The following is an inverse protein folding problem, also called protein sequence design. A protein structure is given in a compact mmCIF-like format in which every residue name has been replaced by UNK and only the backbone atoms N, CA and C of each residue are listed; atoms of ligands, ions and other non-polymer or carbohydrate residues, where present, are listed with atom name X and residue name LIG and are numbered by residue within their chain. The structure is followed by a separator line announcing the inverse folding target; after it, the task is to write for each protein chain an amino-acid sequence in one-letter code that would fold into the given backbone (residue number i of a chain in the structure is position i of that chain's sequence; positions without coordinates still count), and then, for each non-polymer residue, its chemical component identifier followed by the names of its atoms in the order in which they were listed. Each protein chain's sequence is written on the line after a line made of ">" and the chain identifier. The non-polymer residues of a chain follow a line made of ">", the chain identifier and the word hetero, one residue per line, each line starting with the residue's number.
data_IF_181706516018
#
_entry.id   IF_181706516018
#
_cell.length_a   1.000
_cell.length_b   1.000
_cell.length_c   1.000
_cell.angle_alpha   90.00
_cell.angle_beta   90.00
_cell.angle_gamma   90.00
#
_symmetry.space_group_name_H-M   'P 1'
#
loop_
_entity.id
_entity.type
_entity.pdbx_description
1 polymer ?
#
# COMPACT_ATOMS: atom_id res chain seq x y z
N UNK A 1 17.77 -6.51 15.56
CA UNK A 1 17.33 -5.79 13.74
C UNK A 1 16.12 -6.34 13.39
N UNK A 2 14.54 -6.00 14.43
CA UNK A 2 13.45 -6.56 13.91
C UNK A 2 12.97 -5.77 13.30
N UNK A 3 11.78 -6.18 12.14
CA UNK A 3 10.90 -5.80 11.29
C UNK A 3 11.15 -4.25 10.72
N UNK A 4 11.55 -3.92 9.37
CA UNK A 4 11.00 -2.65 8.82
C UNK A 4 9.94 -2.78 7.94
N UNK A 5 8.54 -2.24 8.67
CA UNK A 5 7.40 -2.60 8.13
C UNK A 5 7.15 -0.79 6.79
N UNK A 6 6.96 -1.37 5.64
CA UNK A 6 6.83 -0.64 4.59
C UNK A 6 5.25 -0.44 4.65
N UNK A 7 4.99 0.71 4.85
CA UNK A 7 3.35 1.15 3.98
C UNK A 7 3.69 1.93 2.54
N UNK A 8 3.26 0.94 1.93
CA UNK A 8 3.39 1.74 0.45
C UNK A 8 1.70 2.37 0.44
N UNK A 9 2.02 3.60 -0.05
CA UNK A 9 0.64 3.89 -1.04
C UNK A 9 1.26 4.47 -2.26
N UNK A 10 0.94 3.15 -3.31
CA UNK A 10 1.65 3.48 -4.31
C UNK A 10 0.46 4.66 -5.54
N UNK A 11 1.12 5.84 -6.15
CA UNK A 11 0.75 6.36 -7.41
C UNK A 11 1.41 5.45 -8.12
N UNK A 12 0.95 5.00 -8.88
CA UNK A 12 1.56 4.03 -10.08
C UNK A 12 1.52 5.31 -11.45
N UNK A 13 2.53 5.26 -11.78
CA UNK A 13 2.57 5.63 -13.16
C UNK A 13 3.60 4.91 -14.44
N UNK A 14 3.15 4.85 -15.43
CA UNK A 14 3.31 4.55 -16.83
C UNK A 14 3.25 2.92 -16.84
N UNK A 15 3.20 2.40 -18.76
CA UNK A 15 3.34 1.66 -19.44
C UNK A 15 3.27 0.64 -19.68
N UNK A 16 2.78 -0.27 -20.46
CA UNK A 16 2.98 -1.40 -21.62
C UNK A 16 1.79 -2.33 -20.93
N UNK A 17 1.19 -2.87 -22.64
CA UNK A 17 0.96 -4.08 -23.53
C UNK A 17 -0.11 -4.85 -22.77
N UNK A 18 -1.10 -5.20 -23.53
CA UNK A 18 -2.49 -6.11 -24.37
C UNK A 18 -1.48 -7.45 -23.52
N UNK A 19 -2.43 -8.26 -22.82
CA UNK A 19 -2.03 -9.99 -22.58
C UNK A 19 -3.36 -10.52 -22.05
N UNK A 20 -3.51 -11.23 -23.38
CA UNK A 20 -5.08 -11.64 -23.48
C UNK A 20 -5.60 -12.99 -22.53
N UNK A 21 -6.63 -13.16 -21.82
CA UNK A 21 -6.90 -13.71 -20.40
C UNK A 21 -6.63 -15.45 -21.24
N UNK A 22 -6.27 -15.71 -20.21
CA UNK A 22 -6.11 -17.73 -20.29
C UNK A 22 -7.11 -17.96 -19.02
N UNK A 23 -8.30 -18.75 -19.40
CA UNK A 23 -9.13 -19.01 -18.17
C UNK A 23 -8.89 -20.85 -17.60
N UNK A 24 -7.51 -20.59 -16.97
CA UNK A 24 -6.28 -21.54 -16.95
C UNK A 24 -7.12 -21.78 -15.13
N UNK A 25 -7.79 -22.50 -14.77
CA UNK A 25 -8.53 -22.73 -13.19
C UNK A 25 -6.67 -22.98 -12.02
N UNK A 26 -6.75 -21.99 -11.34
CA UNK A 26 -5.51 -22.01 -10.83
C UNK A 26 -5.98 -23.22 -9.62
N UNK A 27 -4.94 -24.42 -9.86
CA UNK A 27 -5.09 -25.63 -8.79
C UNK A 27 -4.25 -24.79 -7.83
N UNK A 28 -4.13 -24.56 -6.55
CA UNK A 28 -2.92 -24.08 -5.39
C UNK A 28 -2.87 -25.55 -4.82
N UNK A 29 -1.62 -25.42 -5.60
CA UNK A 29 -0.89 -26.65 -5.45
C UNK A 29 -0.21 -26.16 -4.05
N UNK A 30 -0.52 -26.76 -3.20
CA UNK A 30 0.28 -26.48 -1.38
C UNK A 30 1.85 -26.45 -1.20
N UNK A 31 2.87 -25.83 -2.10
CA UNK A 31 3.60 -25.80 -2.25
C UNK A 31 4.12 -25.78 -0.37
N UNK A 32 5.33 -26.22 -0.33
CA UNK A 32 6.08 -26.49 0.54
C UNK A 32 6.65 -24.74 1.28
N UNK A 33 7.27 -24.74 2.45
CA UNK A 33 7.59 -23.85 2.50
C UNK A 33 8.29 -22.33 1.88
N UNK A 34 8.07 -21.27 2.42
CA UNK A 34 8.58 -20.20 0.98
C UNK A 34 10.05 -20.49 0.70
N UNK A 35 10.30 -20.56 -0.49
CA UNK A 35 11.82 -20.77 -1.02
C UNK A 35 12.34 -19.46 -0.93
N UNK A 36 13.40 -19.91 -0.03
CA UNK A 36 14.23 -18.09 -0.03
C UNK A 36 14.81 -17.99 -1.33
N UNK A 37 14.27 -16.67 -1.72
CA UNK A 37 14.81 -15.92 -2.76
C UNK A 37 16.25 -15.28 -2.57
N UNK A 38 17.52 -16.34 -3.06
CA UNK A 38 18.52 -15.63 -3.40
C UNK A 38 18.95 -14.49 -3.72
N UNK A 39 19.46 -13.63 -3.08
CA UNK A 39 19.80 -12.36 -3.31
C UNK A 39 21.49 -12.60 -3.85
N UNK A 40 21.73 -11.41 -4.70
CA UNK A 40 22.89 -11.33 -5.49
C UNK A 40 24.01 -11.64 -5.00
N UNK A 41 24.05 -11.71 -3.50
CA UNK A 41 25.56 -12.38 -2.91
C UNK A 41 25.49 -12.75 -1.88
N UNK A 42 24.09 -13.34 -1.07
CA UNK A 42 23.76 -14.05 -0.22
C UNK A 42 22.66 -14.14 0.23
N UNK A 43 22.08 -15.06 1.39
CA UNK A 43 20.40 -15.16 1.62
C UNK A 43 20.15 -14.01 2.22
N UNK A 44 19.03 -13.45 1.56
CA UNK A 44 18.41 -12.40 2.74
C UNK A 44 17.87 -12.76 3.70
N UNK A 45 18.39 -12.02 4.67
CA UNK A 45 18.18 -11.93 6.23
C UNK A 45 17.24 -11.34 6.54
N UNK A 46 16.08 -10.67 5.64
CA UNK A 46 14.79 -10.13 6.08
C UNK A 46 13.56 -11.07 5.45
N UNK A 47 12.38 -11.04 6.11
CA UNK A 47 11.06 -11.62 5.60
C UNK A 47 10.32 -10.71 6.10
N UNK A 48 9.12 -10.83 5.23
CA UNK A 48 7.88 -10.24 5.10
C UNK A 48 6.71 -10.75 6.24
N UNK A 49 6.59 -10.38 7.66
CA UNK A 49 6.18 -10.85 8.35
C UNK A 49 4.15 -10.60 8.42
N UNK A 50 3.84 -9.32 7.79
CA UNK A 50 2.75 -9.24 7.49
C UNK A 50 1.95 -7.74 6.68
N UNK A 51 1.00 -7.32 6.38
CA UNK A 51 0.90 -6.82 5.52
C UNK A 51 -0.30 -5.78 5.90
N UNK A 52 -0.83 -5.14 5.37
CA UNK A 52 -2.02 -4.34 5.85
C UNK A 52 -2.02 -3.21 4.51
N UNK A 53 -3.48 -2.26 4.92
CA UNK A 53 -3.53 -1.75 3.72
C UNK A 53 -5.00 -0.59 4.21
N UNK A 54 -4.58 0.15 3.62
CA UNK A 54 -6.13 1.34 3.95
C UNK A 54 -6.46 2.16 2.73
N UNK A 55 -7.69 2.57 2.32
CA UNK A 55 -7.62 3.61 1.53
C UNK A 55 -8.95 4.00 2.00
N UNK A 56 -9.50 5.79 1.59
CA UNK A 56 -10.13 6.40 2.08
C UNK A 56 -11.91 6.10 1.56
N UNK A 57 -12.67 6.22 2.54
CA UNK A 57 -14.24 5.45 1.88
C UNK A 57 -15.01 6.15 0.93
N UNK A 58 -14.07 7.83 0.74
CA UNK A 58 -14.75 8.69 -0.40
C UNK A 58 -14.73 7.79 -1.55
N UNK A 59 -15.20 7.56 -2.75
CA UNK A 59 -15.18 6.93 -4.09
C UNK A 59 -15.26 7.99 -5.26
N UNK A 60 -14.90 8.09 -6.40
CA UNK A 60 -14.99 8.82 -7.04
C UNK A 60 -14.69 7.80 -8.03
N UNK A 61 -15.83 7.94 -8.97
CA UNK A 61 -16.14 7.27 -10.47
C UNK A 61 -15.37 8.17 -11.81
N UNK A 62 -15.43 7.66 -12.66
CA UNK A 62 -14.80 8.17 -13.73
C UNK A 62 -15.88 9.39 -14.69
N UNK A 63 -17.56 9.08 -14.41
CA UNK A 63 -18.43 9.90 -14.70
C UNK A 63 -19.00 11.27 -14.11
N UNK A 64 -18.24 10.61 -12.44
CA UNK A 64 -18.26 11.75 -11.55
C UNK A 64 -17.08 12.48 -11.85
N UNK A 65 -16.15 12.66 -12.31
CA UNK A 65 -15.36 12.87 -12.73
C UNK A 65 -15.08 14.07 -13.97
N UNK A 66 -16.06 13.03 -14.74
CA UNK A 66 -16.15 13.86 -15.84
C UNK A 66 -17.08 15.42 -15.90
N UNK A 67 -17.75 15.32 -14.94
CA UNK A 67 -18.11 16.71 -14.19
C UNK A 67 -17.65 17.53 -13.96
N UNK A 68 -16.06 17.62 -13.52
CA UNK A 68 -15.29 18.85 -12.94
C UNK A 68 -14.43 18.97 -13.81
N UNK A 69 -13.86 17.99 -14.96
CA UNK A 69 -12.91 18.32 -16.29
C UNK A 69 -13.19 17.32 -17.43
N UNK A 70 -13.46 18.23 -18.58
CA UNK A 70 -13.71 17.61 -19.83
C UNK A 70 -12.45 16.24 -20.44
N UNK A 71 -13.21 15.05 -20.24
CA UNK A 71 -13.15 13.96 -20.18
C UNK A 71 -14.07 12.78 -19.69
N UNK A 72 -14.12 11.23 -20.36
CA UNK A 72 -15.07 10.27 -20.11
C UNK A 72 -14.45 9.31 -19.82
N UNK A 73 -15.54 8.30 -19.10
CA UNK A 73 -15.47 6.69 -18.65
C UNK A 73 -14.21 5.73 -19.78
N UNK A 74 -14.81 6.53 -21.60
CA UNK A 74 -14.35 5.45 -22.43
C UNK A 74 -12.81 6.32 -22.28
N UNK A 75 -12.59 7.68 -22.61
CA UNK A 75 -11.56 8.29 -22.69
C UNK A 75 -10.29 7.14 -21.45
N UNK A 76 -10.54 7.58 -20.50
CA UNK A 76 -9.52 7.22 -18.96
C UNK A 76 -9.70 6.05 -19.21
N UNK A 77 -10.90 4.72 -19.29
CA UNK A 77 -10.45 3.21 -19.37
C UNK A 77 -9.79 2.72 -20.15
N UNK A 78 -9.82 3.34 -21.46
CA UNK A 78 -9.03 2.72 -22.42
C UNK A 78 -7.40 2.93 -22.44
N UNK A 79 -7.05 4.25 -21.66
CA UNK A 79 -5.54 4.79 -21.54
C UNK A 79 -5.09 4.38 -20.29
N UNK A 80 -5.81 3.74 -19.19
CA UNK A 80 -4.87 3.81 -17.88
C UNK A 80 -6.03 2.61 -17.39
N UNK A 81 -6.93 1.84 -17.86
CA UNK A 81 -7.61 0.68 -17.04
C UNK A 81 -8.24 1.54 -15.87
N UNK A 82 -8.47 2.53 -15.30
CA UNK A 82 -9.04 2.79 -14.49
C UNK A 82 -10.33 3.20 -14.26
N UNK A 83 -11.70 2.79 -13.98
CA UNK A 83 -13.02 2.77 -13.24
C UNK A 83 -13.53 3.88 -12.00
N UNK A 84 -12.55 4.18 -11.10
CA UNK A 84 -12.85 4.61 -10.15
C UNK A 84 -11.38 4.75 -9.56
N UNK A 85 -11.34 5.88 -8.41
CA UNK A 85 -10.44 6.28 -7.38
C UNK A 85 -11.18 6.63 -5.85
N UNK A 86 -9.83 6.59 -4.96
CA UNK A 86 -10.70 6.70 -3.67
C UNK A 86 -9.64 8.53 -3.44
N UNK A 87 -10.63 9.27 -2.75
CA UNK A 87 -10.30 10.78 -2.15
C UNK A 87 -10.05 11.09 -1.18
N UNK A 88 -9.44 11.07 -0.23
CA UNK A 88 -9.46 11.88 1.50
C UNK A 88 -10.84 12.56 1.36
N UNK A 89 -11.23 12.61 2.21
CA UNK A 89 -12.38 13.35 2.99
C UNK A 89 -11.71 14.49 3.72
N UNK A 90 -12.36 15.99 3.53
CA UNK A 90 -11.85 16.66 3.49
C UNK A 90 -11.52 16.54 5.57
N UNK A 91 -10.18 16.87 5.99
CA UNK A 91 -9.87 16.66 7.56
C UNK A 91 -9.34 15.70 7.52
N UNK A 92 -9.35 14.52 6.42
CA UNK A 92 -8.70 13.41 7.05
C UNK A 92 -7.22 13.53 5.84
N UNK A 93 -5.67 12.80 6.66
CA UNK A 93 -4.43 13.00 6.49
C UNK A 93 -4.24 11.76 6.27
N UNK A 94 -3.19 11.78 5.21
CA UNK A 94 -2.34 10.19 4.79
C UNK A 94 -1.70 9.87 5.81
N UNK A 95 -0.86 10.53 6.71
CA UNK A 95 -0.87 9.84 8.25
C UNK A 95 -2.07 8.81 8.85
N UNK A 96 -3.13 9.32 9.13
CA UNK A 96 -4.04 8.51 9.27
C UNK A 96 -4.24 7.35 8.79
N UNK A 97 -4.31 7.12 7.06
CA UNK A 97 -4.66 5.95 6.43
C UNK A 97 -3.13 5.32 6.64
N UNK A 98 -2.07 5.89 6.54
CA UNK A 98 -0.79 4.72 7.18
C UNK A 98 -0.80 4.44 8.59
N UNK A 99 -1.50 5.06 9.40
CA UNK A 99 -1.67 4.47 10.43
C UNK A 99 -2.58 3.16 10.26
N UNK A 100 -3.90 3.77 10.31
CA UNK A 100 -4.72 2.34 9.70
C UNK A 100 -4.09 0.81 8.90
N UNK A 101 -3.44 1.31 7.70
CA UNK A 101 -2.61 0.23 7.12
C UNK A 101 -1.82 -0.76 7.91
N UNK A 102 -0.82 0.35 8.74
CA UNK A 102 0.15 -0.27 9.77
C UNK A 102 -0.52 -1.06 10.95
N UNK A 103 -1.54 -0.81 11.48
CA UNK A 103 -2.23 -1.48 12.80
C UNK A 103 -2.63 -2.95 12.05
N UNK A 104 -3.62 -2.55 10.74
CA UNK A 104 -3.82 -4.03 10.05
C UNK A 104 -2.54 -4.73 9.92
N UNK A 105 -0.89 -4.14 9.52
CA UNK A 105 -0.05 -5.27 9.17
C UNK A 105 0.23 -5.39 10.25
N UNK A 106 0.07 -4.68 11.60
CA UNK A 106 0.67 -5.71 12.84
C UNK A 106 -0.12 -6.52 13.41
N UNK A 107 -1.43 -6.49 13.10
CA UNK A 107 -2.84 -7.53 13.56
C UNK A 107 -2.25 -8.78 12.40
N UNK A 108 -2.07 -8.80 11.58
CA UNK A 108 -1.60 -9.50 10.44
C UNK A 108 -0.49 -10.33 10.63
N UNK A 109 0.33 -9.70 11.56
CA UNK A 109 2.05 -10.28 11.76
C UNK A 109 1.78 -11.36 12.60
N UNK A 110 1.09 -10.93 14.22
CA UNK A 110 1.21 -10.99 15.52
C UNK A 110 2.14 -10.48 16.52
N UNK A 111 2.74 -9.18 15.44
CA UNK A 111 4.02 -8.63 16.29
C UNK A 111 3.44 -7.54 16.98
N UNK A 112 3.81 -7.49 18.25
CA UNK A 112 4.12 -6.39 18.92
C UNK A 112 4.60 -5.04 18.81
N UNK A 113 3.56 -3.62 18.71
CA UNK A 113 3.66 -2.68 17.73
C UNK A 113 5.08 -1.93 18.81
N UNK A 114 4.87 -2.16 20.44
CA UNK A 114 5.97 -1.89 21.00
C UNK A 114 7.57 -2.21 20.82
N UNK A 115 7.67 -3.67 19.87
CA UNK A 115 9.10 -4.36 19.31
C UNK A 115 9.52 -3.92 18.04
N UNK A 116 8.41 -2.80 17.42
CA UNK A 116 8.58 -2.07 16.33
C UNK A 116 10.12 -0.73 16.24
N UNK A 117 11.00 -1.71 15.80
CA UNK A 117 12.49 -0.57 16.36
C UNK A 117 12.51 0.74 15.21
N UNK A 118 12.05 0.48 14.21
CA UNK A 118 12.11 1.35 12.86
C UNK A 118 11.08 1.53 12.16
N UNK A 119 10.39 2.97 11.83
CA UNK A 119 8.99 3.21 11.25
C UNK A 119 9.97 4.11 9.69
N UNK A 120 9.06 3.10 8.54
CA UNK A 120 9.72 4.14 7.21
C UNK A 120 8.19 4.26 6.24
N UNK A 121 7.83 5.50 6.19
CA UNK A 121 7.10 6.45 5.53
C UNK A 121 7.66 6.45 4.46
N UNK A 122 7.43 5.43 3.05
CA UNK A 122 7.99 5.96 1.63
C UNK A 122 6.86 6.57 1.47
N UNK A 123 6.18 7.83 1.35
CA UNK A 123 5.29 8.95 0.58
C UNK A 123 6.19 9.88 0.27
N UNK A 124 5.99 10.56 -1.24
CA UNK A 124 6.28 11.85 -2.15
C UNK A 124 4.71 12.97 -1.32
N UNK A 125 4.02 12.62 -0.53
CA UNK A 125 3.06 13.48 -0.36
C UNK A 125 2.66 13.58 1.03
N UNK A 126 3.40 13.88 2.16
CA UNK A 126 3.57 14.00 3.78
C UNK A 126 2.55 15.21 3.80
N UNK A 127 1.83 15.03 4.90
CA UNK A 127 0.76 15.64 5.50
C UNK A 127 1.57 16.98 5.75
N UNK A 128 2.95 16.81 6.58
CA UNK A 128 4.17 17.82 7.12
C UNK A 128 5.22 18.27 6.45
N UNK A 129 6.01 19.08 6.24
CA UNK A 129 7.28 19.66 5.54
C UNK A 129 8.31 18.19 6.37
N UNK A 130 7.85 17.83 7.32
CA UNK A 130 9.07 17.11 8.20
C UNK A 130 8.62 15.51 7.97
N UNK A 131 7.73 15.17 7.63
CA UNK A 131 7.41 13.41 7.34
C UNK A 131 6.51 13.01 8.37
N UNK A 132 5.46 12.14 7.99
CA UNK A 132 4.64 11.74 9.18
C UNK A 132 5.04 10.61 9.85
N UNK A 133 6.03 10.08 9.75
CA UNK A 133 6.40 8.55 10.36
C UNK A 133 6.70 8.71 11.52
N UNK A 134 6.83 9.89 12.33
CA UNK A 134 6.60 9.80 13.67
C UNK A 134 5.39 9.52 14.23
N UNK A 135 4.66 10.39 13.76
CA UNK A 135 2.94 10.62 13.53
C UNK A 135 2.45 8.87 13.62
N UNK A 136 2.70 8.17 12.47
CA UNK A 136 2.34 7.20 12.19
C UNK A 136 3.05 6.26 13.37
N UNK A 137 3.66 6.37 14.14
CA UNK A 137 4.40 5.25 15.07
C UNK A 137 3.97 5.72 15.93
N UNK A 138 3.69 6.93 16.56
CA UNK A 138 2.52 7.45 18.18
C UNK A 138 1.35 6.46 17.76
N UNK A 139 0.42 7.09 16.89
CA UNK A 139 -1.18 6.16 16.38
C UNK A 139 -0.65 4.56 16.52
N UNK A 140 -0.06 4.41 16.00
CA UNK A 140 0.05 2.40 16.24
C UNK A 140 0.73 1.58 17.55
N UNK A 141 1.58 2.86 18.14
CA UNK A 141 1.78 2.59 20.05
C UNK A 141 3.09 1.92 19.55
N UNK A 142 3.91 2.07 18.16
CA UNK A 142 5.23 1.74 18.03
C UNK A 142 6.08 2.80 19.05
N UNK A 143 6.27 2.53 20.05
CA UNK A 143 7.42 3.09 21.37
C UNK A 143 9.16 3.00 21.17
N UNK A 144 9.16 2.05 19.81
CA UNK A 144 10.59 1.44 20.21
C UNK A 144 11.16 2.16 18.99
N UNK A 145 10.08 2.67 18.22
CA UNK A 145 10.80 3.19 16.72
C UNK A 145 11.15 5.17 17.01
#
# INVERSE_FOLDING_TARGET
>A
MRLLLIASAVGLSQQLGAVPASTARVQRSRSAAPRAVEAHRGALRSRLVGIGSAAPDTVVTNEQLSSVVETSDDWISQRTGIRQRHLLAPGEGLSTLAARAAQKALESSGVDAASVELVVLATSSPDDLFGDAAHVAREVGATGA
#
